data_IF_017585430350
#
_entry.id   IF_017585430350
#
_cell.length_a   1.000
_cell.length_b   1.000
_cell.length_c   1.000
_cell.angle_alpha   90.00
_cell.angle_beta   90.00
_cell.angle_gamma   90.00
#
_symmetry.space_group_name_H-M   'P 1'
#
loop_
_entity.id
_entity.type
_entity.pdbx_description
1 polymer ?
#
# COMPACT_ATOMS: atom_id res chain seq x y z
N UNK A 1 12.23 1.83 -20.08
CA UNK A 1 11.54 2.81 -18.61
C UNK A 1 12.75 1.89 -17.96
N UNK A 2 13.99 2.73 -17.65
CA UNK A 2 14.96 2.16 -17.08
C UNK A 2 15.88 2.73 -15.67
N UNK A 3 15.94 1.89 -14.55
CA UNK A 3 16.53 2.39 -13.15
C UNK A 3 17.60 1.61 -13.00
N UNK A 4 18.51 2.31 -11.82
CA UNK A 4 19.36 2.49 -11.11
C UNK A 4 20.57 2.33 -11.95
N UNK A 5 21.75 2.21 -11.53
CA UNK A 5 23.22 1.80 -11.72
C UNK A 5 23.82 0.60 -12.07
N UNK A 6 23.30 -0.32 -11.57
CA UNK A 6 23.29 -1.85 -11.95
C UNK A 6 22.14 -2.50 -11.43
N UNK A 7 22.40 -4.26 -11.81
CA UNK A 7 21.54 -4.65 -11.23
C UNK A 7 21.98 -6.75 -11.06
N UNK A 8 21.53 -7.23 -10.26
CA UNK A 8 21.96 -8.64 -10.58
C UNK A 8 20.94 -9.55 -11.00
N UNK A 9 21.17 -10.18 -12.26
CA UNK A 9 21.07 -10.99 -13.22
C UNK A 9 20.00 -12.34 -12.39
N UNK A 10 19.58 -13.00 -13.62
CA UNK A 10 18.81 -14.48 -12.32
C UNK A 10 19.72 -15.44 -12.01
N UNK A 11 21.32 -15.29 -12.38
CA UNK A 11 22.37 -16.27 -12.32
C UNK A 11 23.33 -15.69 -10.75
N UNK A 12 22.16 -13.91 -10.01
CA UNK A 12 23.39 -13.04 -9.06
C UNK A 12 24.29 -12.93 -9.38
N UNK A 13 24.88 -12.34 -10.90
CA UNK A 13 25.66 -11.95 -11.73
C UNK A 13 25.58 -10.06 -11.44
N UNK A 14 26.22 -9.17 -11.28
CA UNK A 14 26.48 -7.79 -11.18
C UNK A 14 26.40 -7.54 -12.95
N UNK A 15 25.41 -6.83 -13.64
CA UNK A 15 25.35 -6.26 -14.77
C UNK A 15 25.43 -4.67 -14.58
N UNK A 16 26.65 -3.90 -15.35
CA UNK A 16 26.53 -2.75 -14.76
C UNK A 16 25.92 -1.70 -15.64
N UNK A 17 24.54 -2.01 -15.72
CA UNK A 17 23.81 -1.16 -16.51
C UNK A 17 22.66 -0.93 -15.72
N UNK A 18 21.79 -0.09 -16.44
CA UNK A 18 20.69 0.37 -15.49
C UNK A 18 19.34 -0.67 -15.89
N UNK A 19 18.87 -1.15 -15.45
CA UNK A 19 17.49 -2.37 -15.72
C UNK A 19 16.42 -2.26 -16.13
N UNK A 20 15.78 -2.61 -16.99
CA UNK A 20 15.07 -2.13 -18.25
C UNK A 20 13.46 -2.31 -17.45
N UNK A 21 13.05 -2.01 -17.41
CA UNK A 21 11.25 -2.09 -16.52
C UNK A 21 10.67 -2.01 -18.01
N UNK A 22 10.50 -1.83 -19.56
CA UNK A 22 9.84 -1.88 -20.69
C UNK A 22 8.89 -3.17 -20.29
N UNK A 23 9.09 -4.10 -19.79
CA UNK A 23 8.15 -5.42 -19.42
C UNK A 23 7.99 -5.67 -18.22
N UNK A 24 8.12 -5.27 -17.33
CA UNK A 24 7.65 -5.12 -16.05
C UNK A 24 6.27 -4.45 -15.86
N UNK A 25 5.35 -5.47 -14.75
CA UNK A 25 3.87 -4.41 -14.81
C UNK A 25 4.22 -2.95 -14.21
N UNK A 26 3.31 -2.37 -14.74
CA UNK A 26 3.57 -0.58 -14.28
C UNK A 26 1.86 -0.38 -14.13
N UNK A 27 1.61 0.95 -13.34
CA UNK A 27 0.69 1.26 -13.41
C UNK A 27 0.67 2.86 -12.72
N UNK A 28 0.40 3.92 -12.99
CA UNK A 28 0.45 5.24 -13.32
C UNK A 28 0.06 5.70 -11.51
N UNK A 29 0.30 6.24 -10.44
CA UNK A 29 0.58 6.79 -9.57
C UNK A 29 -1.81 7.12 -9.53
N UNK A 30 -1.88 7.91 -10.49
CA UNK A 30 -3.33 8.28 -10.55
C UNK A 30 -4.34 7.67 -10.83
N UNK A 31 -3.89 6.39 -12.09
CA UNK A 31 -4.54 5.42 -12.10
C UNK A 31 -4.63 4.08 -10.96
N UNK A 32 -3.65 4.14 -10.30
CA UNK A 32 -3.51 3.24 -9.29
C UNK A 32 -4.65 3.95 -7.92
N UNK A 33 -4.30 4.91 -7.83
CA UNK A 33 -4.89 5.82 -6.57
C UNK A 33 -6.66 5.71 -7.06
N UNK A 34 -6.69 5.97 -8.06
CA UNK A 34 -8.02 5.66 -8.63
C UNK A 34 -8.92 4.43 -8.78
N UNK A 35 -8.40 3.38 -8.73
CA UNK A 35 -8.82 1.90 -8.25
C UNK A 35 -9.02 1.76 -7.00
N UNK A 36 -8.31 2.18 -6.23
CA UNK A 36 -9.10 2.21 -4.94
C UNK A 36 -10.38 2.93 -4.15
N UNK A 37 -10.52 4.28 -4.67
CA UNK A 37 -11.43 4.68 -5.30
C UNK A 37 -12.75 4.31 -5.71
N UNK A 38 -12.50 3.53 -6.77
CA UNK A 38 -13.73 2.90 -7.81
C UNK A 38 -13.65 1.36 -7.42
N UNK A 39 -13.10 0.66 -6.74
CA UNK A 39 -13.45 -0.33 -5.65
C UNK A 39 -14.36 -0.23 -4.24
N UNK A 40 -14.00 0.99 -3.78
CA UNK A 40 -14.59 1.03 -2.18
C UNK A 40 -15.81 2.10 -2.84
N UNK A 41 -15.94 3.16 -3.50
CA UNK A 41 -16.55 4.01 -3.68
C UNK A 41 -17.22 4.59 -5.22
N UNK A 42 -17.74 3.50 -6.03
CA UNK A 42 -17.89 3.73 -7.30
C UNK A 42 -18.90 5.18 -7.84
N UNK A 43 -19.46 5.78 -6.55
CA UNK A 43 -20.42 6.72 -6.66
C UNK A 43 -19.93 7.85 -6.14
N UNK A 44 -18.64 8.06 -6.03
CA UNK A 44 -17.83 9.37 -5.56
C UNK A 44 -17.37 10.08 -6.81
N UNK A 45 -17.06 11.43 -7.41
CA UNK A 45 -16.41 11.90 -8.30
C UNK A 45 -15.27 11.61 -8.47
N UNK A 46 -14.70 11.31 -9.82
CA UNK A 46 -13.07 10.48 -9.92
C UNK A 46 -12.70 9.22 -9.37
N UNK A 47 -14.18 8.09 -9.87
CA UNK A 47 -14.22 6.62 -9.79
C UNK A 47 -14.08 6.63 -11.28
N UNK A 48 -13.72 5.56 -11.69
CA UNK A 48 -13.53 5.08 -12.97
C UNK A 48 -15.03 3.98 -13.44
N UNK A 49 -15.57 3.79 -14.03
CA UNK A 49 -16.75 2.49 -14.38
C UNK A 49 -15.53 1.33 -14.50
N UNK A 50 -15.39 0.32 -13.52
CA UNK A 50 -14.64 -1.18 -13.96
C UNK A 50 -15.12 -1.61 -14.47
N UNK A 51 -16.52 -1.91 -14.72
CA UNK A 51 -17.46 -3.42 -15.31
C UNK A 51 -17.62 -4.14 -14.59
N UNK A 52 -17.17 -4.26 -13.27
CA UNK A 52 -17.37 -5.29 -12.44
C UNK A 52 -18.80 -5.67 -12.37
N UNK A 53 -19.88 -7.13 -12.28
CA UNK A 53 -20.60 -7.34 -11.35
C UNK A 53 -20.71 -7.01 -10.20
N UNK A 54 -21.37 -6.69 -9.46
CA UNK A 54 -21.75 -6.88 -7.99
C UNK A 54 -20.84 -8.25 -6.97
N UNK A 55 -21.49 -8.94 -7.51
CA UNK A 55 -20.84 -10.18 -6.93
C UNK A 55 -19.19 -10.27 -6.92
N UNK A 56 -18.44 -9.56 -8.06
CA UNK A 56 -17.15 -9.50 -8.22
C UNK A 56 -16.17 -8.86 -7.43
N UNK A 57 -17.39 -7.28 -7.57
CA UNK A 57 -16.69 -6.03 -6.66
C UNK A 57 -17.03 -6.99 -5.31
N UNK A 58 -17.72 -7.21 -4.56
CA UNK A 58 -17.98 -7.72 -3.26
C UNK A 58 -16.89 -8.66 -3.08
N UNK A 59 -16.54 -9.41 -4.13
CA UNK A 59 -15.30 -10.62 -4.02
C UNK A 59 -13.95 -10.08 -3.57
N UNK A 60 -13.89 -8.62 -3.89
CA UNK A 60 -12.51 -8.04 -4.50
C UNK A 60 -12.29 -7.18 -3.16
N UNK A 61 -13.36 -6.48 -2.73
CA UNK A 61 -13.44 -6.01 -1.27
C UNK A 61 -12.98 -6.81 -0.31
N UNK A 62 -13.74 -7.99 0.01
CA UNK A 62 -13.50 -8.73 1.02
C UNK A 62 -12.10 -9.52 0.89
N UNK A 63 -11.67 -9.75 -0.52
CA UNK A 63 -10.18 -10.12 -0.23
C UNK A 63 -9.21 -8.98 0.17
N UNK A 64 -9.51 -7.61 -0.23
CA UNK A 64 -8.89 -6.52 -0.02
C UNK A 64 -8.64 -6.39 1.29
N UNK A 65 -9.75 -6.76 2.61
CA UNK A 65 -10.34 -6.12 4.09
C UNK A 65 -9.73 -7.77 4.81
N UNK A 66 -9.47 -8.64 4.08
CA UNK A 66 -9.33 -10.14 4.59
C UNK A 66 -7.86 -10.34 5.26
N UNK A 67 -7.95 -10.77 6.71
CA UNK A 67 -6.71 -11.20 7.51
C UNK A 67 -6.16 -12.51 6.66
N UNK A 68 -5.08 -12.58 5.89
CA UNK A 68 -4.43 -13.49 5.64
C UNK A 68 -4.41 -14.59 6.67
N UNK A 69 -4.46 -15.13 7.88
CA UNK A 69 -4.58 -15.45 9.14
C UNK A 69 -6.16 -16.46 8.93
N UNK A 70 -7.34 -15.36 8.70
CA UNK A 70 -8.59 -16.00 8.61
C UNK A 70 -8.78 -16.66 7.32
N UNK A 71 -7.96 -16.76 6.41
CA UNK A 71 -8.13 -17.41 5.35
C UNK A 71 -8.45 -19.01 5.46
N UNK A 72 -9.70 -19.63 5.10
CA UNK A 72 -9.88 -21.02 5.00
C UNK A 72 -9.34 -21.48 3.80
N UNK A 73 -8.46 -21.52 2.83
CA UNK A 73 -7.95 -22.05 1.66
C UNK A 73 -7.20 -21.00 0.96
N UNK A 74 -5.92 -21.14 0.73
CA UNK A 74 -4.85 -21.67 1.61
C UNK A 74 -5.09 -21.20 2.89
N UNK A 75 -4.78 -22.27 4.04
CA UNK A 75 -4.51 -21.66 5.16
C UNK A 75 -2.68 -21.22 5.88
N UNK A 76 -2.96 -19.99 6.19
CA UNK A 76 -1.14 -19.81 6.22
C UNK A 76 -1.23 -19.81 8.00
N UNK A 77 -0.36 -20.68 8.49
CA UNK A 77 -0.07 -20.63 9.89
C UNK A 77 0.84 -20.59 10.18
N UNK A 78 1.79 -19.10 9.73
CA UNK A 78 2.48 -18.32 10.37
C UNK A 78 2.06 -17.21 11.14
N UNK A 79 1.71 -16.63 12.20
CA UNK A 79 1.37 -15.40 13.04
C UNK A 79 1.92 -14.11 12.71
N UNK A 80 3.62 -14.27 12.03
CA UNK A 80 3.87 -13.08 11.45
C UNK A 80 3.22 -12.69 9.68
N UNK A 81 2.70 -13.44 9.51
CA UNK A 81 1.81 -13.35 8.33
C UNK A 81 0.55 -12.40 8.69
N UNK A 82 0.17 -12.16 9.88
CA UNK A 82 -1.14 -11.42 9.41
C UNK A 82 -1.54 -10.18 8.58
N UNK A 83 -2.66 -9.19 8.11
CA UNK A 83 -2.56 -8.53 7.24
C UNK A 83 -1.99 -7.29 7.58
N UNK A 84 -1.90 -6.76 8.82
CA UNK A 84 -1.02 -5.89 9.07
C UNK A 84 0.67 -5.59 9.07
N UNK A 85 1.57 -7.22 8.69
CA UNK A 85 2.59 -6.98 8.29
C UNK A 85 2.96 -6.22 6.73
N UNK A 86 2.14 -6.78 6.22
CA UNK A 86 1.85 -6.01 5.10
C UNK A 86 1.41 -4.70 4.56
N UNK A 87 0.65 -3.98 5.85
CA UNK A 87 0.20 -3.06 5.59
C UNK A 87 0.87 -2.28 6.73
N UNK A 88 1.58 -1.38 6.11
CA UNK A 88 2.59 -0.37 6.77
C UNK A 88 2.24 0.79 7.30
N UNK A 89 0.91 1.55 6.70
CA UNK A 89 0.41 2.62 6.62
C UNK A 89 -0.72 2.30 7.93
N UNK A 90 -1.33 1.30 8.48
CA UNK A 90 -2.52 1.18 9.19
C UNK A 90 -2.00 0.93 10.16
N UNK A 91 -0.69 0.21 10.39
CA UNK A 91 0.33 0.16 11.44
C UNK A 91 0.51 1.27 12.28
N UNK A 92 0.66 2.75 11.14
CA UNK A 92 0.77 3.75 12.12
C UNK A 92 -0.94 4.63 12.36
N UNK A 93 -1.54 4.06 11.31
CA UNK A 93 -3.05 4.83 12.14
C UNK A 93 -3.47 4.56 13.19
N UNK A 94 -3.00 2.92 13.82
CA UNK A 94 -3.26 2.23 15.09
C UNK A 94 -2.48 2.41 16.13
N UNK A 95 -1.45 3.69 15.86
CA UNK A 95 -1.08 4.38 17.24
C UNK A 95 -1.44 5.86 17.45
N UNK A 96 -3.15 5.88 17.02
CA UNK A 96 -3.95 7.25 16.87
C UNK A 96 -5.03 6.82 17.14
N UNK A 97 -5.53 5.47 16.82
CA UNK A 97 -7.07 4.95 16.62
C UNK A 97 -6.86 3.32 16.51
N UNK A 98 -8.11 3.29 17.56
CA UNK A 98 -7.79 1.47 17.72
C UNK A 98 -8.39 0.84 16.04
N UNK A 99 -7.33 -0.47 16.14
CA UNK A 99 -7.86 -1.54 14.76
C UNK A 99 -9.51 -1.44 14.43
N UNK A 100 -9.93 -2.01 15.27
CA UNK A 100 -11.91 -2.09 14.51
C UNK A 100 -12.30 -0.78 14.57
N UNK A 101 -12.06 0.08 14.22
CA UNK A 101 -12.29 1.57 13.75
C UNK A 101 -12.13 1.77 12.41
N UNK A 102 -10.95 1.06 12.12
CA UNK A 102 -10.05 1.40 10.76
C UNK A 102 -10.80 0.31 10.09
N UNK A 103 -11.64 1.06 8.97
CA UNK A 103 -11.96 -0.15 7.39
C UNK A 103 -10.84 0.31 6.63
N UNK A 104 -10.35 -0.66 7.12
CA UNK A 104 -8.73 -0.38 5.07
C UNK A 104 -8.96 -1.28 4.09
N UNK A 105 -9.74 -0.52 2.65
CA UNK A 105 -9.20 -1.24 1.84
C UNK A 105 -8.21 -1.36 1.29
N UNK A 106 -6.73 -1.72 0.72
CA UNK A 106 -5.35 -1.89 0.38
C UNK A 106 -5.23 -2.60 -0.10
N UNK A 107 -4.08 -2.17 -0.92
CA UNK A 107 -3.06 -3.28 -1.82
C UNK A 107 -1.85 -2.59 -1.47
N UNK A 108 -0.84 -3.20 -0.64
CA UNK A 108 0.44 -2.69 -0.49
C UNK A 108 1.54 -3.39 -2.09
N UNK A 109 2.32 -3.15 -1.69
CA UNK A 109 3.71 -3.38 -2.81
C UNK A 109 4.93 -3.06 -2.42
N UNK A 110 5.90 -3.88 -2.65
CA UNK A 110 7.22 -4.06 -1.73
C UNK A 110 7.95 -4.34 -3.00
N UNK A 111 9.55 -3.98 -3.84
CA UNK A 111 10.06 -4.85 -5.04
C UNK A 111 10.80 -3.32 -5.39
N UNK A 112 12.42 -4.36 -5.77
CA UNK A 112 13.00 -2.90 -6.72
C UNK A 112 13.22 -1.82 -5.71
N UNK A 113 13.06 -1.62 -4.22
CA UNK A 113 13.41 -0.01 -3.39
C UNK A 113 12.21 0.32 -3.24
N UNK A 114 11.26 0.47 -4.49
CA UNK A 114 9.83 0.64 -3.89
C UNK A 114 8.97 0.18 -3.13
N UNK A 115 8.71 1.15 -2.05
CA UNK A 115 7.61 0.34 -1.31
C UNK A 115 5.96 1.45 -1.38
N UNK A 116 4.96 1.19 -1.56
CA UNK A 116 3.94 1.29 -2.27
C UNK A 116 2.64 0.64 -1.16
N UNK A 117 1.90 1.75 -0.82
CA UNK A 117 0.48 1.63 -0.53
C UNK A 117 -0.93 2.57 -1.07
N UNK A 118 -1.89 1.81 -1.10
CA UNK A 118 -2.98 2.15 -1.95
C UNK A 118 -4.00 2.15 -1.15
N UNK A 119 -5.02 2.30 -0.71
CA UNK A 119 -6.16 2.37 0.20
C UNK A 119 -7.39 3.05 -0.05
N UNK A 120 -8.32 3.17 0.10
CA UNK A 120 -9.66 3.70 0.78
C UNK A 120 -9.86 3.32 2.31
N UNK A 121 -9.66 4.38 3.35
CA UNK A 121 -9.43 4.00 5.08
C UNK A 121 -10.49 5.04 4.93
N UNK A 122 -11.57 4.34 5.87
CA UNK A 122 -12.84 5.08 6.13
C UNK A 122 -12.90 4.61 8.22
N UNK A 123 -13.10 5.73 9.27
CA UNK A 123 -13.41 5.56 10.38
C UNK A 123 -14.29 4.81 10.71
N UNK A 124 -14.89 3.96 10.86
CA UNK A 124 -16.42 3.42 11.31
C UNK A 124 -17.31 3.78 12.06
N UNK A 125 -16.83 4.34 12.64
CA UNK A 125 -17.77 5.20 14.32
C UNK A 125 -18.07 6.73 13.54
N UNK A 126 -17.44 7.48 12.41
CA UNK A 126 -17.55 8.96 12.18
C UNK A 126 -17.98 8.51 10.63
N UNK A 127 -17.55 7.76 10.11
CA UNK A 127 -17.67 7.31 8.25
C UNK A 127 -16.75 8.57 7.63
N UNK A 128 -16.20 9.21 8.56
CA UNK A 128 -15.17 9.62 7.97
C UNK A 128 -14.08 8.68 6.96
N UNK A 129 -13.63 9.46 5.96
CA UNK A 129 -12.68 8.52 5.33
C UNK A 129 -11.77 9.46 4.06
N UNK A 130 -11.12 8.42 3.29
CA UNK A 130 -9.95 8.91 2.51
C UNK A 130 -9.46 7.68 1.35
N UNK A 131 -9.21 8.50 0.38
CA UNK A 131 -8.63 7.71 -0.44
C UNK A 131 -7.11 8.40 -0.54
N UNK A 132 -6.03 7.31 -0.32
CA UNK A 132 -4.40 7.29 -0.12
C UNK A 132 -3.56 6.45 -1.08
N UNK A 133 -2.52 7.11 -1.82
CA UNK A 133 -2.03 6.12 -2.19
C UNK A 133 -0.24 7.08 -2.28
N UNK A 134 1.10 6.24 -1.46
CA UNK A 134 1.85 6.74 -1.56
C UNK A 134 2.69 5.61 -2.11
N UNK A 135 3.70 6.18 -2.53
CA UNK A 135 4.92 5.60 -3.44
C UNK A 135 5.90 6.03 -2.91
N UNK A 136 7.09 4.98 -1.68
CA UNK A 136 8.35 5.61 -1.46
C UNK A 136 9.35 4.91 -2.26
N UNK A 137 10.72 5.57 -2.70
CA UNK A 137 11.82 4.44 -3.11
C UNK A 137 12.82 4.62 -2.13
N UNK A 138 13.45 3.73 -1.58
CA UNK A 138 14.61 3.30 -0.70
C UNK A 138 15.76 2.39 -1.67
N UNK A 139 16.34 2.86 -2.52
CA UNK A 139 17.76 2.33 -3.07
C UNK A 139 18.73 3.35 -3.35
N UNK A 140 19.66 3.06 -2.13
CA UNK A 140 20.65 4.15 -1.72
C UNK A 140 22.21 4.18 -2.83
N UNK A 141 22.25 2.89 -3.03
CA UNK A 141 23.59 2.34 -4.07
C UNK A 141 22.91 2.49 -5.55
N UNK A 142 21.87 2.14 -5.92
CA UNK A 142 21.56 2.32 -7.22
C UNK A 142 21.46 0.96 -7.35
N UNK A 143 21.75 -0.24 -7.37
CA UNK A 143 22.18 -1.29 -7.74
C UNK A 143 20.50 -2.04 -7.11
N UNK A 144 20.17 -2.76 -8.59
CA UNK A 144 18.52 -4.19 -8.29
C UNK A 144 19.05 -5.12 -8.06
N UNK A 145 18.20 -5.71 -7.31
CA UNK A 145 17.88 -7.47 -6.91
C UNK A 145 18.84 -7.35 -6.15
N UNK A 146 19.69 -6.88 -5.34
CA UNK A 146 20.88 -7.08 -4.56
C UNK A 146 20.02 -6.85 -2.85
N UNK A 147 18.74 -6.79 -2.66
CA UNK A 147 18.25 -6.75 -1.81
C UNK A 147 18.63 -6.04 -0.30
N UNK A 148 19.60 -4.85 -0.83
CA UNK A 148 19.98 -3.97 0.12
C UNK A 148 19.35 -2.69 0.00
N UNK A 149 17.68 -2.64 0.02
CA UNK A 149 17.13 -1.77 -0.15
C UNK A 149 16.83 -1.44 1.28
N UNK A 150 16.56 0.45 1.61
CA UNK A 150 16.17 0.90 2.36
C UNK A 150 14.93 0.95 3.24
N UNK A 151 14.26 -0.59 3.33
CA UNK A 151 12.84 -0.95 3.57
C UNK A 151 12.34 -0.24 4.87
N UNK A 152 13.39 -0.95 6.40
CA UNK A 152 13.12 -0.67 7.39
C UNK A 152 13.64 0.50 7.76
N UNK A 153 14.85 0.92 7.51
CA UNK A 153 15.56 2.58 7.71
C UNK A 153 14.70 3.43 7.53
N UNK A 154 14.06 3.61 5.97
CA UNK A 154 13.28 4.38 5.64
C UNK A 154 11.99 4.69 5.15
N UNK A 155 11.40 3.16 4.28
CA UNK A 155 10.42 3.46 3.86
C UNK A 155 8.76 3.05 5.21
N UNK A 156 9.49 2.02 5.71
CA UNK A 156 8.80 1.75 6.70
C UNK A 156 8.17 2.81 8.17
N UNK A 157 9.07 3.01 8.36
CA UNK A 157 9.05 4.52 9.17
C UNK A 157 8.47 5.58 8.30
N UNK A 158 8.68 6.02 7.53
CA UNK A 158 7.81 7.24 6.80
C UNK A 158 6.24 6.91 6.77
N UNK A 159 6.13 5.35 6.13
CA UNK A 159 4.77 5.09 6.07
C UNK A 159 4.00 4.60 7.33
N UNK A 160 4.73 4.42 8.32
CA UNK A 160 3.53 4.48 9.96
C UNK A 160 3.65 5.90 10.05
N UNK A 161 4.29 6.87 9.96
CA UNK A 161 4.18 7.99 10.33
C UNK A 161 3.35 9.31 9.19
N UNK A 162 3.22 8.82 8.55
CA UNK A 162 2.31 9.48 7.31
C UNK A 162 0.62 8.71 8.01
N UNK A 163 0.69 7.47 8.23
CA UNK A 163 -0.21 6.75 8.62
C UNK A 163 -0.66 7.44 9.88
N UNK A 164 0.00 7.41 10.58
CA UNK A 164 -0.45 8.22 11.59
C UNK A 164 -0.96 9.81 11.74
N UNK A 165 -0.48 10.45 10.88
CA UNK A 165 -0.50 12.05 10.47
C UNK A 165 -2.21 11.80 9.75
N UNK A 166 -2.22 11.11 8.85
CA UNK A 166 -3.41 11.01 8.59
C UNK A 166 -4.39 10.59 9.36
N UNK A 167 -4.79 9.79 10.02
CA UNK A 167 -5.59 9.61 11.03
C UNK A 167 -6.20 10.73 11.72
N UNK A 168 -4.76 11.34 12.46
CA UNK A 168 -5.26 12.30 13.13
C UNK A 168 -5.79 13.53 12.52
N UNK A 169 -5.18 13.88 11.29
CA UNK A 169 -5.71 14.84 10.59
C UNK A 169 -7.07 14.64 10.15
N UNK A 170 -7.39 13.14 9.45
CA UNK A 170 -8.80 13.34 8.89
C UNK A 170 -9.67 12.51 8.72
N UNK A 171 -8.63 11.42 9.93
CA UNK A 171 -10.41 10.84 10.32
C UNK A 171 -10.61 11.21 11.98
N UNK A 172 -9.39 11.23 12.57
CA UNK A 172 -9.99 12.28 14.31
C UNK A 172 -10.49 13.63 13.75
N UNK A 173 -10.18 14.36 13.06
CA UNK A 173 -10.03 15.81 12.32
C UNK A 173 -9.68 16.60 13.34
N UNK A 174 -8.12 15.97 14.11
CA UNK A 174 -7.30 16.95 14.61
C UNK A 174 -6.72 18.23 13.92
N UNK A 175 -7.13 18.94 14.02
CA UNK A 175 -6.37 20.41 13.70
C UNK A 175 -4.89 20.45 13.98
N UNK A 176 -3.82 20.64 13.31
CA UNK A 176 -2.74 20.50 14.10
C UNK A 176 -2.81 22.37 14.20
N UNK A 177 -2.63 22.52 15.81
CA UNK A 177 -2.73 23.68 16.39
C UNK A 177 -1.71 24.70 15.67
N UNK A 178 -2.05 25.62 14.96
CA UNK A 178 -0.86 26.93 14.73
C UNK A 178 0.12 26.99 16.15
N UNK A 179 1.07 26.50 16.08
CA UNK A 179 2.06 26.68 16.80
C UNK A 179 3.60 27.29 16.10
#
# INVERSE_FOLDING_TARGET
LQLGVAYLDQDKRRVDEPLDFSHKNWVSLRVFHRLALSLARPELPGAAALGLEAKHRAFLLQAMTEDPNASPNPVYPDPKKSGLHYHTMIQGMMRAMPLERIRYVGKAGRAFGFHLDNAYVEDRETGRAMVVTAVVYANSDGVLNDDRYGYDSVTRPFLKDLGEALARAVLLGERRGAG
#
